data_IF_849736162516
#
_entry.id   IF_849736162516
#
_cell.length_a   1.000
_cell.length_b   1.000
_cell.length_c   1.000
_cell.angle_alpha   90.00
_cell.angle_beta   90.00
_cell.angle_gamma   90.00
#
_symmetry.space_group_name_H-M   'P 1'
#
loop_
_entity.id
_entity.type
_entity.pdbx_description
1 polymer ?
#
# COMPACT_ATOMS: atom_id res chain seq x y z
N UNK A 1 14.41 -1.06 -6.14
CA UNK A 1 15.84 -1.93 -5.81
C UNK A 1 15.50 -0.73 -4.07
N UNK A 2 15.39 -1.42 -2.90
CA UNK A 2 15.26 -0.93 -1.97
C UNK A 2 16.60 0.05 -1.34
N UNK A 3 16.10 1.30 -0.61
CA UNK A 3 17.57 1.97 -0.23
C UNK A 3 18.44 1.37 0.97
N UNK A 4 18.18 -0.06 1.45
CA UNK A 4 18.95 -0.43 2.37
C UNK A 4 19.83 -1.26 1.06
N UNK A 5 19.17 -1.84 0.41
CA UNK A 5 20.42 -2.94 -0.67
C UNK A 5 21.30 -1.60 -1.58
N UNK A 6 20.51 -0.18 -1.92
CA UNK A 6 21.46 0.32 -2.51
C UNK A 6 23.35 0.91 -1.39
N UNK A 7 22.67 1.08 -0.53
CA UNK A 7 23.88 1.36 0.88
C UNK A 7 24.59 0.38 1.22
N UNK A 8 24.36 -0.95 0.68
CA UNK A 8 24.80 -1.95 1.06
C UNK A 8 25.98 -2.61 -0.09
N UNK A 9 25.30 -1.87 -1.38
CA UNK A 9 26.08 -2.17 -2.43
C UNK A 9 27.42 -1.34 -2.60
N UNK A 10 26.84 0.26 -2.49
CA UNK A 10 27.85 1.30 -2.18
C UNK A 10 29.00 1.15 -1.06
N UNK A 11 28.78 -0.12 -0.14
CA UNK A 11 29.78 0.02 0.58
C UNK A 11 30.76 -0.84 0.29
N UNK A 12 30.73 -2.19 -0.68
CA UNK A 12 31.29 -2.97 -1.58
C UNK A 12 31.59 -2.95 -3.00
N UNK A 13 32.88 -2.14 -3.18
CA UNK A 13 33.09 -1.62 -4.39
C UNK A 13 33.29 -2.68 -5.19
N UNK A 14 33.73 -3.96 -4.52
CA UNK A 14 34.69 -5.02 -5.79
C UNK A 14 33.86 -6.11 -5.62
N UNK A 15 32.35 -6.41 -5.56
CA UNK A 15 31.68 -7.07 -5.28
C UNK A 15 31.28 -7.74 -6.66
N UNK A 16 31.09 -8.74 -6.38
CA UNK A 16 30.76 -10.08 -7.84
C UNK A 16 29.76 -9.45 -8.37
N UNK A 17 29.29 -9.77 -9.47
CA UNK A 17 27.84 -10.09 -10.03
C UNK A 17 26.82 -11.32 -9.12
N UNK A 18 28.14 -12.42 -8.70
CA UNK A 18 26.99 -13.36 -7.62
C UNK A 18 26.70 -12.93 -6.14
N UNK A 19 27.81 -12.12 -5.58
CA UNK A 19 27.55 -11.93 -4.33
C UNK A 19 26.09 -10.55 -4.10
N UNK A 20 25.74 -10.14 -5.13
CA UNK A 20 25.19 -9.00 -5.31
C UNK A 20 23.81 -9.46 -5.62
N UNK A 21 23.59 -11.17 -6.29
CA UNK A 21 22.88 -11.66 -6.38
C UNK A 21 21.81 -12.19 -5.21
N UNK A 22 23.10 -12.91 -4.72
CA UNK A 22 23.55 -13.29 -3.34
C UNK A 22 22.60 -12.95 -2.07
N UNK A 23 23.50 -11.25 -1.93
CA UNK A 23 22.68 -10.42 -1.44
C UNK A 23 21.36 -10.10 -0.82
N UNK A 24 21.05 -9.78 -2.38
CA UNK A 24 19.43 -9.89 -3.12
C UNK A 24 18.35 -10.76 -2.62
N UNK A 25 18.80 -12.21 -3.16
CA UNK A 25 18.40 -13.22 -2.47
C UNK A 25 17.91 -13.42 -1.22
N UNK A 26 19.25 -12.50 -0.60
CA UNK A 26 19.01 -13.44 1.54
C UNK A 26 17.91 -12.26 1.52
N UNK A 27 18.18 -10.79 1.18
CA UNK A 27 17.36 -9.97 1.87
C UNK A 27 15.73 -10.23 1.31
N UNK A 28 15.74 -10.74 0.26
CA UNK A 28 14.19 -11.22 -0.01
C UNK A 28 14.04 -12.19 0.60
N UNK A 29 14.53 -13.32 0.94
CA UNK A 29 14.56 -14.85 1.73
C UNK A 29 13.77 -14.08 3.21
N UNK A 30 14.97 -13.04 3.95
CA UNK A 30 14.71 -12.75 5.15
C UNK A 30 13.14 -12.06 5.23
N UNK A 31 12.76 -10.83 4.46
CA UNK A 31 11.16 -10.47 4.09
C UNK A 31 10.00 -12.04 4.30
N UNK A 32 10.25 -13.09 3.35
CA UNK A 32 9.33 -14.06 3.27
C UNK A 32 9.41 -14.68 4.84
N UNK A 33 10.71 -14.41 5.36
CA UNK A 33 11.00 -15.74 6.76
C UNK A 33 10.55 -14.90 7.58
N UNK A 34 10.78 -13.36 8.34
CA UNK A 34 9.51 -12.53 8.95
C UNK A 34 7.74 -12.20 8.53
N UNK A 35 7.44 -12.93 7.75
CA UNK A 35 5.77 -13.21 7.11
C UNK A 35 5.36 -14.87 7.88
N UNK A 36 6.15 -15.92 8.25
CA UNK A 36 5.66 -17.19 9.16
C UNK A 36 5.20 -17.18 10.60
N UNK A 37 5.37 -15.91 11.60
CA UNK A 37 4.36 -15.90 12.24
C UNK A 37 2.94 -16.01 11.79
N UNK A 38 2.03 -16.42 12.96
CA UNK A 38 0.56 -16.10 13.04
C UNK A 38 0.45 -15.40 12.77
N UNK A 39 -0.27 -14.09 11.88
CA UNK A 39 -0.96 -13.26 11.77
C UNK A 39 -1.02 -12.75 12.95
N UNK A 40 -0.65 -11.34 13.78
CA UNK A 40 -1.37 -11.31 14.75
C UNK A 40 -2.79 -11.40 15.41
N UNK A 41 -3.26 -11.51 16.20
CA UNK A 41 -4.65 -11.46 16.34
C UNK A 41 -4.89 -9.93 16.69
N UNK A 42 -5.94 -9.77 15.51
CA UNK A 42 -6.34 -8.18 15.77
C UNK A 42 -7.22 -8.79 16.81
N UNK A 43 -6.68 -7.84 18.09
CA UNK A 43 -7.33 -7.79 19.10
C UNK A 43 -9.52 -7.35 18.55
N UNK A 44 -9.67 -6.97 17.82
CA UNK A 44 -11.07 -6.81 17.31
C UNK A 44 -10.88 -5.10 17.60
N UNK A 45 -10.53 -4.16 18.12
CA UNK A 45 -10.56 -3.50 18.49
C UNK A 45 -9.77 -2.00 17.37
N UNK A 46 -9.11 -2.64 16.37
CA UNK A 46 -7.75 -1.83 15.81
C UNK A 46 -8.75 -1.05 14.60
N UNK A 47 -8.18 -0.01 14.52
CA UNK A 47 -9.46 1.41 13.29
C UNK A 47 -8.54 1.26 12.26
N UNK A 48 -9.63 1.47 11.28
CA UNK A 48 -8.90 1.29 9.81
C UNK A 48 -8.32 2.90 9.30
N UNK A 49 -6.95 2.62 9.33
CA UNK A 49 -5.81 3.97 8.69
C UNK A 49 -6.51 4.92 7.85
N UNK A 50 -7.55 4.56 7.55
CA UNK A 50 -8.02 5.17 6.15
C UNK A 50 -9.00 6.25 6.53
N UNK A 51 -9.76 5.42 7.44
CA UNK A 51 -11.51 6.12 7.76
C UNK A 51 -11.76 5.94 9.46
N UNK A 52 -11.11 5.50 10.05
CA UNK A 52 -11.19 5.25 11.31
C UNK A 52 -12.32 4.08 11.90
N UNK A 53 -13.30 4.02 10.81
CA UNK A 53 -14.28 2.68 11.33
C UNK A 53 -12.93 0.92 11.70
N UNK A 54 -13.64 0.47 12.49
CA UNK A 54 -13.21 -0.80 13.31
C UNK A 54 -12.69 -1.68 11.76
N UNK A 55 -11.53 -2.25 12.30
CA UNK A 55 -10.53 -2.89 11.05
C UNK A 55 -11.04 -4.34 11.20
N UNK A 56 -10.98 -5.19 9.94
CA UNK A 56 -11.20 -6.79 9.96
C UNK A 56 -9.57 -6.89 9.34
N UNK A 57 -8.88 -6.41 9.20
CA UNK A 57 -7.46 -6.85 9.00
C UNK A 57 -6.84 -6.17 7.96
N UNK A 58 -5.40 -6.72 7.74
CA UNK A 58 -4.66 -6.09 6.62
C UNK A 58 -5.42 -6.41 5.35
N UNK A 59 -5.28 -5.24 4.77
CA UNK A 59 -6.36 -5.05 3.07
C UNK A 59 -5.15 -4.71 2.31
N UNK A 60 -4.26 -5.09 1.16
CA UNK A 60 -3.52 -4.06 0.42
C UNK A 60 -2.28 -3.67 1.34
N UNK A 61 -1.88 -4.18 2.50
CA UNK A 61 -0.87 -3.98 3.24
C UNK A 61 -1.10 -3.09 4.15
N UNK A 62 -2.65 -2.42 4.52
CA UNK A 62 -2.70 -1.31 5.53
C UNK A 62 -3.86 -2.50 6.05
N UNK A 63 -3.75 -1.49 7.55
CA UNK A 63 -4.86 -2.34 8.71
C UNK A 63 -6.43 -1.61 7.78
N UNK A 64 -7.42 -2.24 7.12
CA UNK A 64 -8.45 -1.78 7.46
C UNK A 64 -9.98 -2.27 7.44
N UNK A 65 -10.87 -1.64 7.01
CA UNK A 65 -12.27 -1.83 7.12
C UNK A 65 -12.79 -2.28 5.84
N UNK A 66 -13.46 -3.60 5.62
CA UNK A 66 -14.35 -4.09 4.33
C UNK A 66 -14.67 -3.15 3.57
N UNK A 67 -15.25 -2.03 4.11
CA UNK A 67 -15.75 -1.24 3.31
C UNK A 67 -14.36 0.20 2.11
N UNK A 68 -13.32 -0.10 2.99
CA UNK A 68 -12.37 0.33 2.36
C UNK A 68 -11.26 -0.35 1.40
N UNK A 69 -11.50 -1.50 1.66
CA UNK A 69 -11.05 -2.36 0.82
C UNK A 69 -11.76 -2.18 -0.43
N UNK A 70 -13.00 -2.82 -0.32
CA UNK A 70 -14.34 -2.63 -1.56
C UNK A 70 -14.02 -1.63 -2.70
N UNK A 71 -13.57 -0.43 -1.77
CA UNK A 71 -13.99 0.72 -2.26
C UNK A 71 -12.61 0.87 -3.39
N UNK A 72 -11.91 0.74 -2.66
CA UNK A 72 -10.14 0.82 -2.95
C UNK A 72 -9.89 -0.20 -4.24
N UNK A 73 -10.20 -1.19 -4.52
CA UNK A 73 -10.49 -2.47 -5.32
C UNK A 73 -11.27 -2.09 -6.96
N UNK A 74 -12.31 -1.03 -6.57
CA UNK A 74 -13.30 -0.83 -7.34
C UNK A 74 -12.71 0.05 -7.85
N UNK A 75 -12.33 1.10 -7.56
CA UNK A 75 -11.75 2.34 -8.33
C UNK A 75 -10.44 2.35 -9.02
N UNK A 76 -9.57 0.91 -8.50
CA UNK A 76 -8.22 0.70 -8.85
C UNK A 76 -8.54 0.26 -10.78
N UNK A 77 -9.53 -0.67 -10.06
CA UNK A 77 -9.48 -1.67 -11.34
C UNK A 77 -10.18 -1.21 -12.68
N UNK A 78 -11.64 0.05 -12.08
CA UNK A 78 -11.88 0.12 -12.83
C UNK A 78 -11.76 1.69 -13.73
N UNK A 79 -10.57 2.49 -12.69
CA UNK A 79 -9.67 3.44 -13.35
C UNK A 79 -10.34 4.56 -13.08
N UNK A 80 -11.23 4.65 -12.03
CA UNK A 80 -12.56 5.86 -11.28
C UNK A 80 -11.50 7.00 -11.23
N UNK A 81 -11.78 8.17 -11.84
CA UNK A 81 -11.38 9.62 -11.29
C UNK A 81 -12.67 10.02 -10.29
N UNK A 82 -12.26 10.42 -9.05
CA UNK A 82 -13.32 11.37 -8.84
C UNK A 82 -12.84 12.96 -8.61
N UNK A 83 -13.44 14.25 -7.98
CA UNK A 83 -13.08 15.04 -7.95
C UNK A 83 -13.81 15.63 -6.88
N UNK A 84 -13.24 16.60 -5.55
CA UNK A 84 -13.54 16.60 -4.48
C UNK A 84 -14.13 17.74 -4.47
N UNK A 85 -15.62 17.49 -3.73
CA UNK A 85 -17.13 18.34 -3.69
C UNK A 85 -16.49 19.58 -3.39
N UNK A 86 -15.58 19.51 -2.45
CA UNK A 86 -15.53 20.69 -1.66
C UNK A 86 -14.37 21.45 -2.18
N UNK A 87 -13.27 21.02 -3.07
CA UNK A 87 -12.14 21.61 -3.54
C UNK A 87 -10.95 21.40 -2.15
N UNK A 88 -11.29 21.56 -1.54
CA UNK A 88 -10.04 21.49 -0.40
C UNK A 88 -9.06 20.43 -0.71
N UNK A 89 -9.49 19.06 -1.42
CA UNK A 89 -9.03 17.82 -1.33
C UNK A 89 -8.28 17.16 -0.30
N UNK A 90 -8.91 17.39 1.45
CA UNK A 90 -8.23 17.03 2.46
C UNK A 90 -9.53 16.81 3.70
N UNK A 91 -10.45 16.82 3.00
CA UNK A 91 -12.01 16.11 3.99
C UNK A 91 -11.49 14.88 4.92
N UNK A 92 -12.14 15.56 6.21
CA UNK A 92 -11.80 14.65 6.98
C UNK A 92 -12.79 13.45 6.82
N UNK A 93 -12.30 12.09 7.14
CA UNK A 93 -12.62 11.08 6.58
C UNK A 93 -13.51 9.82 7.65
N UNK A 94 -13.42 10.52 9.27
CA UNK A 94 -13.35 9.79 10.38
C UNK A 94 -14.52 9.72 10.67
N UNK A 95 -15.79 10.70 10.21
CA UNK A 95 -17.27 10.98 9.88
C UNK A 95 -18.15 10.02 9.04
N UNK A 96 -19.02 9.03 9.47
CA UNK A 96 -19.58 8.25 7.99
C UNK A 96 -20.00 9.36 7.02
N UNK A 97 -20.64 10.49 7.18
CA UNK A 97 -21.41 11.25 6.79
C UNK A 97 -20.21 11.90 5.38
N UNK A 98 -18.86 12.22 5.94
CA UNK A 98 -17.63 12.87 5.42
C UNK A 98 -17.20 11.54 3.94
N UNK A 99 -16.63 10.46 4.94
CA UNK A 99 -16.42 9.02 4.02
C UNK A 99 -17.43 8.71 2.95
N UNK A 100 -18.50 9.02 2.76
CA UNK A 100 -19.47 9.31 1.75
C UNK A 100 -20.01 10.10 0.97
N UNK A 101 -19.58 10.95 1.17
CA UNK A 101 -19.39 12.44 0.50
C UNK A 101 -18.40 12.57 -0.06
N UNK A 102 -17.54 12.14 0.30
CA UNK A 102 -15.90 12.62 -0.50
C UNK A 102 -15.04 11.69 -0.97
N UNK A 103 -15.24 10.61 -2.71
CA UNK A 103 -14.66 9.45 -2.92
C UNK A 103 -13.18 10.19 -3.36
N UNK A 104 -12.66 11.24 -4.09
CA UNK A 104 -11.75 11.88 -3.85
C UNK A 104 -10.60 11.86 -2.84
N UNK A 105 -10.70 11.99 -2.01
CA UNK A 105 -10.27 12.44 -0.42
C UNK A 105 -10.18 11.08 -0.12
N UNK A 106 -11.33 9.79 -0.18
CA UNK A 106 -11.15 8.61 -0.09
C UNK A 106 -9.94 7.81 -0.64
N UNK A 107 -10.10 8.19 -1.79
CA UNK A 107 -8.94 7.43 -2.80
C UNK A 107 -7.59 8.04 -2.68
N UNK A 108 -7.73 8.93 -2.34
CA UNK A 108 -6.33 9.76 -2.22
C UNK A 108 -5.42 9.47 -0.57
N UNK A 109 -6.43 9.14 -0.02
CA UNK A 109 -5.87 8.35 1.73
C UNK A 109 -5.65 7.34 1.24
N UNK A 110 -5.97 6.22 0.40
CA UNK A 110 -5.98 4.84 0.13
C UNK A 110 -4.85 4.62 -0.51
N UNK A 111 -4.14 5.78 -1.19
CA UNK A 111 -3.27 5.59 -1.98
C UNK A 111 -2.05 6.04 -1.28
N UNK A 112 -2.50 7.36 -0.03
CA UNK A 112 -1.32 7.68 0.53
C UNK A 112 -0.54 6.61 1.30
N UNK A 113 -1.31 5.40 2.31
CA UNK A 113 -1.31 4.78 3.25
C UNK A 113 -0.87 4.08 2.84
N UNK A 114 -1.11 2.88 1.48
CA UNK A 114 -1.13 1.98 0.86
C UNK A 114 0.19 2.20 0.07
N UNK A 115 0.71 3.38 -0.02
CA UNK A 115 1.96 4.26 -0.94
C UNK A 115 3.55 3.96 0.04
N UNK A 116 3.33 4.27 1.37
CA UNK A 116 3.91 3.83 2.28
C UNK A 116 4.94 2.69 2.10
N UNK A 117 4.28 1.51 1.18
CA UNK A 117 4.89 0.59 0.37
C UNK A 117 4.99 0.41 -0.95
N UNK A 118 4.27 1.37 -1.76
CA UNK A 118 3.87 1.39 -3.15
C UNK A 118 5.02 2.66 -3.84
N UNK A 119 6.02 3.78 -3.39
CA UNK A 119 6.39 4.51 -3.49
C UNK A 119 7.71 4.38 -4.76
N UNK A 120 8.21 2.84 -5.09
CA UNK A 120 8.93 2.38 -5.82
C UNK A 120 8.05 2.25 -7.42
N UNK A 121 7.15 2.74 -7.68
CA UNK A 121 6.43 2.62 -9.37
C UNK A 121 5.73 3.91 -9.39
N UNK A 122 6.04 5.15 -8.82
CA UNK A 122 5.37 6.23 -9.57
C UNK A 122 6.44 7.57 -9.81
N UNK A 123 7.42 6.90 -10.44
CA UNK A 123 8.37 7.83 -11.12
C UNK A 123 8.56 7.56 -12.96
N UNK A 124 7.46 6.90 -13.31
CA UNK A 124 6.92 6.99 -14.97
C UNK A 124 5.30 6.96 -15.10
N UNK A 125 4.36 7.62 -15.91
CA UNK A 125 3.29 7.38 -15.91
C UNK A 125 2.49 6.68 -16.68
N UNK A 126 2.58 5.49 -15.51
CA UNK A 126 1.76 4.15 -16.19
C UNK A 126 1.35 3.56 -14.48
N UNK A 127 0.22 3.81 -14.52
CA UNK A 127 -0.19 3.11 -13.45
C UNK A 127 -0.46 1.70 -14.51
N UNK A 128 0.25 1.02 -14.35
CA UNK A 128 0.38 -0.08 -15.10
C UNK A 128 -0.41 -1.16 -14.82
N UNK A 129 -0.75 -1.87 -15.93
CA UNK A 129 -1.75 -3.04 -16.25
C UNK A 129 -1.57 -4.06 -15.42
N UNK A 130 -0.06 -3.69 -14.45
CA UNK A 130 0.57 -4.95 -13.90
C UNK A 130 -0.29 -4.81 -12.67
N UNK A 131 -0.43 -3.63 -11.79
CA UNK A 131 -1.15 -3.56 -10.46
C UNK A 131 -2.62 -4.47 -10.83
N UNK A 132 -3.39 -3.91 -12.15
CA UNK A 132 -4.95 -4.78 -12.56
C UNK A 132 -4.79 -6.53 -11.78
N UNK A 133 -3.51 -6.70 -12.83
CA UNK A 133 -3.16 -7.80 -12.56
C UNK A 133 -3.32 -8.79 -11.41
N UNK A 134 -2.39 -7.93 -10.20
CA UNK A 134 -2.26 -8.75 -8.96
C UNK A 134 -3.40 -9.01 -7.80
N UNK A 135 -4.19 -7.76 -8.42
CA UNK A 135 -6.02 -7.64 -7.90
C UNK A 135 -6.51 -8.87 -8.49
N UNK A 136 -6.55 -9.68 -9.21
CA UNK A 136 -7.38 -10.04 -10.14
C UNK A 136 -7.30 -11.70 -9.66
N UNK A 137 -6.41 -12.32 -9.41
CA UNK A 137 -6.11 -13.66 -8.47
C UNK A 137 -7.00 -13.89 -7.26
#
# INVERSE_FOLDING_TARGET
>A
MDDFIKKKITSMPNASKQDLEDLYNTERMKRKIHRKGPAPKLLGDELCEICGQTANGFHYNVLSCEGCKGFFRRTIINGIKYTCRTGVNTCDLQTAMARQRCQKCRIMRCLKVSHRYFLIIISNSVISKTLVYCFKT
#
